data_IF_416917894354
#
_entry.id   IF_416917894354
#
_cell.length_a   1.000
_cell.length_b   1.000
_cell.length_c   1.000
_cell.angle_alpha   90.00
_cell.angle_beta   90.00
_cell.angle_gamma   90.00
#
_symmetry.space_group_name_H-M   'P 1'
#
loop_
_entity.id
_entity.type
_entity.pdbx_description
1 polymer ?
#
# COMPACT_ATOMS: atom_id res chain seq x y z
N UNK A 1 4.80 10.67 -0.17
CA UNK A 1 6.33 9.90 0.23
C UNK A 1 6.22 8.26 0.64
N UNK A 2 4.86 8.39 1.20
CA UNK A 2 4.69 6.74 1.53
C UNK A 2 3.63 6.07 0.14
N UNK A 3 3.25 6.41 -0.29
CA UNK A 3 3.12 5.74 -1.78
C UNK A 3 4.32 5.57 -3.13
N UNK A 4 5.07 6.14 -2.62
CA UNK A 4 6.43 6.21 -3.62
C UNK A 4 6.91 4.93 -2.63
N UNK A 5 7.42 4.85 -1.52
CA UNK A 5 8.04 3.76 -1.14
C UNK A 5 6.95 2.29 -1.46
N UNK A 6 5.59 2.56 -1.51
CA UNK A 6 4.76 1.16 -1.86
C UNK A 6 5.30 1.18 -3.22
N UNK A 7 5.27 2.33 -4.19
CA UNK A 7 5.86 1.83 -5.97
C UNK A 7 7.00 1.10 -5.71
N UNK A 8 8.53 1.76 -4.64
CA UNK A 8 9.12 1.54 -4.97
C UNK A 8 9.38 -0.11 -4.92
N UNK A 9 8.92 -0.64 -3.54
CA UNK A 9 9.02 -2.41 -3.23
C UNK A 9 8.64 -2.66 -4.28
N UNK A 10 7.06 -2.46 -5.00
CA UNK A 10 6.42 -3.26 -5.63
C UNK A 10 7.15 -3.17 -7.33
N UNK A 11 8.22 -2.40 -7.62
CA UNK A 11 9.03 -2.37 -8.52
C UNK A 11 10.41 -2.86 -8.47
N UNK A 12 10.50 -3.14 -7.00
CA UNK A 12 11.41 -4.21 -6.79
C UNK A 12 11.12 -5.48 -6.83
N UNK A 13 9.97 -5.92 -6.46
CA UNK A 13 9.13 -6.86 -5.86
C UNK A 13 9.05 -7.71 -8.30
N UNK A 14 9.07 -7.21 -8.66
CA UNK A 14 8.77 -7.16 -10.06
C UNK A 14 9.54 -7.76 -10.31
N UNK A 15 10.92 -6.89 -10.22
CA UNK A 15 12.26 -7.61 -10.43
C UNK A 15 12.52 -9.00 -10.02
N UNK A 16 12.29 -9.16 -8.77
CA UNK A 16 12.82 -10.43 -8.51
C UNK A 16 11.50 -11.29 -8.69
N UNK A 17 10.49 -11.53 -8.62
CA UNK A 17 9.83 -12.36 -9.37
C UNK A 17 9.93 -12.46 -10.83
N UNK A 18 10.72 -12.20 -11.83
CA UNK A 18 10.52 -11.86 -13.33
C UNK A 18 10.65 -12.77 -13.70
N UNK A 19 10.99 -14.54 -13.28
CA UNK A 19 10.72 -15.62 -13.77
C UNK A 19 9.44 -16.43 -13.44
N UNK A 20 9.08 -16.04 -12.31
CA UNK A 20 7.81 -16.59 -11.85
C UNK A 20 6.87 -15.74 -13.18
N UNK A 21 6.77 -14.33 -13.09
CA UNK A 21 5.89 -13.93 -14.50
C UNK A 21 6.02 -14.85 -15.66
N UNK A 22 7.46 -14.67 -15.84
CA UNK A 22 7.73 -15.34 -17.11
C UNK A 22 7.15 -17.14 -17.25
N UNK A 23 7.48 -17.57 -16.31
CA UNK A 23 6.34 -18.96 -16.53
C UNK A 23 5.12 -18.80 -16.46
N UNK A 24 4.48 -17.63 -15.84
CA UNK A 24 2.79 -17.68 -15.59
C UNK A 24 2.39 -17.30 -17.24
N UNK A 25 3.00 -16.25 -18.02
CA UNK A 25 3.24 -16.18 -19.00
C UNK A 25 3.05 -17.03 -19.97
N UNK A 26 4.12 -18.28 -19.94
CA UNK A 26 4.56 -19.57 -20.90
C UNK A 26 3.22 -20.52 -20.80
N UNK A 27 2.50 -20.28 -19.41
CA UNK A 27 1.47 -21.17 -19.08
C UNK A 27 0.25 -20.43 -19.66
N UNK A 28 0.10 -19.54 -20.70
CA UNK A 28 -0.69 -18.71 -21.07
C UNK A 28 -1.93 -17.46 -20.04
N UNK A 29 -1.25 -17.23 -18.86
CA UNK A 29 -1.39 -15.88 -18.06
C UNK A 29 -1.62 -14.77 -18.63
N UNK A 30 -2.99 -13.96 -19.08
CA UNK A 30 -2.98 -12.85 -19.50
C UNK A 30 -2.71 -11.84 -18.43
N UNK A 31 -2.17 -10.95 -19.14
CA UNK A 31 -1.57 -9.21 -18.94
C UNK A 31 -2.69 -8.99 -17.38
N UNK A 32 -4.54 -9.20 -18.07
CA UNK A 32 -5.06 -8.73 -16.51
C UNK A 32 -4.85 -9.23 -15.27
N UNK A 33 -4.33 -10.68 -15.47
CA UNK A 33 -3.86 -11.41 -14.39
C UNK A 33 -2.72 -11.37 -13.52
N UNK A 34 -1.85 -11.05 -14.04
CA UNK A 34 -1.18 -10.28 -13.90
C UNK A 34 -0.99 -8.74 -13.16
N UNK A 35 -2.39 -7.83 -13.45
CA UNK A 35 -1.96 -6.71 -13.32
C UNK A 35 -2.80 -6.62 -12.14
N UNK A 36 -4.11 -7.34 -12.19
CA UNK A 36 -4.53 -8.15 -10.55
C UNK A 36 -3.66 -8.40 -9.24
N UNK A 37 -2.72 -9.33 -9.56
CA UNK A 37 -1.94 -10.00 -9.06
C UNK A 37 -1.08 -8.78 -8.24
N UNK A 38 -0.75 -7.85 -8.71
CA UNK A 38 0.44 -6.34 -8.24
C UNK A 38 -0.84 -5.70 -7.73
N UNK A 39 -1.73 -5.60 -8.16
CA UNK A 39 -2.74 -4.57 -7.30
C UNK A 39 -3.29 -4.99 -6.04
N UNK A 40 -4.09 -6.51 -5.98
CA UNK A 40 -4.38 -6.87 -4.76
C UNK A 40 -3.29 -6.96 -3.72
N UNK A 41 -1.75 -7.04 -4.21
CA UNK A 41 -0.90 -6.84 -3.38
C UNK A 41 0.12 -5.49 -2.68
N UNK A 42 -0.63 -4.24 -3.49
CA UNK A 42 -0.97 -3.34 -3.26
C UNK A 42 -1.68 -2.66 -2.36
N UNK A 43 -3.01 -3.32 -2.71
CA UNK A 43 -4.13 -3.59 -1.55
C UNK A 43 -4.10 -3.98 -0.70
N UNK A 44 -3.62 -5.22 -0.53
CA UNK A 44 -3.04 -5.93 0.72
C UNK A 44 -2.24 -4.99 1.76
N UNK A 45 -0.93 -5.03 1.10
CA UNK A 45 -0.20 -3.56 1.71
C UNK A 45 -1.01 -2.30 2.09
N UNK A 46 -1.61 -2.05 1.90
CA UNK A 46 -2.16 -0.43 2.19
C UNK A 46 -3.37 -0.79 3.44
N UNK A 47 -4.67 -1.53 3.28
CA UNK A 47 -5.34 -1.94 3.78
C UNK A 47 -5.00 -3.16 5.52
N UNK A 48 -3.70 -3.45 5.84
CA UNK A 48 -3.10 -3.79 6.50
C UNK A 48 -2.24 -2.58 7.00
N UNK A 49 -1.88 -2.10 6.81
CA UNK A 49 -1.09 -0.72 7.07
C UNK A 49 -1.84 0.28 7.74
N UNK A 50 -3.42 0.18 7.31
CA UNK A 50 -4.54 1.43 7.77
C UNK A 50 -5.30 0.37 9.08
N UNK A 51 -5.68 -0.76 9.02
CA UNK A 51 -5.58 -1.71 10.19
C UNK A 51 -4.83 -1.22 11.23
N UNK A 52 -3.33 -1.36 11.05
CA UNK A 52 -2.37 -1.62 11.96
C UNK A 52 -2.10 -0.17 12.47
N UNK A 53 -2.77 0.88 11.76
CA UNK A 53 -2.72 2.21 11.88
C UNK A 53 -3.84 3.03 12.35
N UNK A 54 -4.72 2.21 12.71
CA UNK A 54 -5.71 2.85 13.49
C UNK A 54 -6.06 2.88 15.20
N UNK A 55 -5.71 1.24 15.36
CA UNK A 55 -5.66 1.75 17.05
C UNK A 55 -3.98 2.33 17.49
N UNK A 56 -3.37 2.13 17.00
CA UNK A 56 -1.69 3.08 17.05
C UNK A 56 -1.92 4.56 17.24
N UNK A 57 -2.70 4.88 16.74
CA UNK A 57 -3.13 6.27 16.46
C UNK A 57 -4.41 6.29 17.61
N UNK A 58 -4.95 6.07 18.12
CA UNK A 58 -6.41 5.97 18.96
C UNK A 58 -5.17 5.69 20.48
N UNK A 59 -4.06 5.22 20.72
CA UNK A 59 -3.50 4.59 22.14
C UNK A 59 -2.85 6.09 22.03
N UNK A 60 -2.29 6.55 20.80
CA UNK A 60 -1.24 7.76 21.01
C UNK A 60 -1.78 9.31 20.85
N UNK A 61 -2.90 9.09 20.89
CA UNK A 61 -3.67 10.76 20.34
C UNK A 61 -4.40 11.21 21.62
N UNK A 62 -4.44 10.50 22.64
CA UNK A 62 -5.15 10.45 23.61
C UNK A 62 -4.06 11.36 25.03
N UNK A 63 -3.06 10.94 25.20
CA UNK A 63 -2.00 11.36 26.10
C UNK A 63 -1.36 12.82 25.24
N UNK A 64 -1.09 12.47 23.40
CA UNK A 64 -0.53 13.67 23.29
C UNK A 64 -1.85 14.81 23.31
N UNK A 65 -3.21 14.60 22.91
CA UNK A 65 -3.99 15.64 23.04
C UNK A 65 -4.42 16.45 24.78
N UNK A 66 -3.94 15.40 25.65
CA UNK A 66 -3.90 15.92 27.03
C UNK A 66 -2.97 16.90 27.63
N UNK A 67 -1.26 16.37 26.89
CA UNK A 67 -0.02 17.11 27.08
C UNK A 67 -0.65 18.84 26.14
N UNK A 68 -0.89 18.72 25.13
CA UNK A 68 -1.55 19.77 24.65
C UNK A 68 -2.14 20.68 25.09
N UNK A 69 -3.23 19.93 25.47
CA UNK A 69 -4.18 21.04 26.44
C UNK A 69 -3.55 21.74 27.76
N UNK A 70 -2.78 21.16 28.73
CA UNK A 70 -2.51 20.89 30.01
C UNK A 70 -1.14 22.45 29.44
N UNK A 71 -0.34 22.07 28.17
CA UNK A 71 0.90 22.99 28.12
C UNK A 71 0.37 24.09 27.77
N UNK A 72 -0.95 24.04 26.43
CA UNK A 72 -1.21 24.95 25.73
C UNK A 72 -2.28 25.91 26.50
N UNK A 73 -3.17 25.04 26.72
CA UNK A 73 -4.47 26.04 26.90
C UNK A 73 -4.97 25.74 28.86
N UNK A 74 -4.16 25.15 29.56
CA UNK A 74 -4.39 24.85 30.93
C UNK A 74 -5.99 23.98 31.08
N UNK A 75 -6.48 23.80 30.30
CA UNK A 75 -7.36 23.06 30.17
C UNK A 75 -7.57 21.33 29.91
N UNK A 76 -8.09 20.57 30.54
CA UNK A 76 -8.29 19.25 29.66
C UNK A 76 -9.31 19.07 28.75
N UNK A 77 -8.58 18.38 27.27
CA UNK A 77 -9.13 19.03 25.88
C UNK A 77 -10.02 17.60 25.92
N UNK A 78 -11.32 17.51 25.28
CA UNK A 78 -12.04 16.64 25.40
C UNK A 78 -11.75 15.43 24.40
N UNK A 79 -11.31 14.77 24.32
CA UNK A 79 -11.05 13.91 23.24
C UNK A 79 -12.48 13.44 22.58
N UNK A 80 -12.33 13.76 21.57
CA UNK A 80 -13.13 12.61 20.56
C UNK A 80 -12.92 12.34 19.03
N UNK A 81 -12.83 11.17 19.17
CA UNK A 81 -12.00 10.31 18.09
C UNK A 81 -13.03 10.19 17.10
N UNK A 82 -13.18 10.84 15.62
CA UNK A 82 -13.75 10.74 14.19
C UNK A 82 -13.98 9.60 13.30
N UNK A 83 -14.91 8.37 14.12
CA UNK A 83 -14.52 7.10 13.21
C UNK A 83 -14.79 7.60 11.42
N UNK A 84 -15.63 8.60 11.22
CA UNK A 84 -16.31 8.37 9.86
C UNK A 84 -14.67 9.53 9.14
N UNK A 85 -14.14 10.06 10.08
CA UNK A 85 -12.43 10.51 9.11
C UNK A 85 -11.94 9.48 9.15
N UNK A 86 -11.81 8.28 10.15
CA UNK A 86 -10.65 7.48 9.68
C UNK A 86 -11.40 6.85 8.44
N UNK A 87 -13.19 6.22 8.14
CA UNK A 87 -13.22 5.69 7.15
C UNK A 87 -12.62 6.69 5.53
N UNK A 88 -13.05 8.06 5.47
CA UNK A 88 -12.66 8.58 4.70
C UNK A 88 -11.04 8.21 4.47
N UNK A 89 -10.35 8.40 5.48
CA UNK A 89 -8.72 7.99 5.53
C UNK A 89 -8.46 6.71 4.55
N UNK A 90 -9.25 5.65 5.36
CA UNK A 90 -9.60 4.00 4.42
C UNK A 90 -9.14 4.54 2.80
N UNK A 91 -10.31 5.47 2.05
CA UNK A 91 -10.58 4.89 0.83
C UNK A 91 -9.40 5.79 0.17
N UNK A 92 -8.92 7.04 1.31
CA UNK A 92 -7.50 8.12 0.74
C UNK A 92 -6.19 6.42 0.41
N UNK A 93 -6.25 5.71 1.50
CA UNK A 93 -5.31 4.95 1.10
C UNK A 93 -5.11 3.62 0.19
N UNK A 94 -6.50 3.73 -0.02
CA UNK A 94 -7.10 2.36 -1.35
C UNK A 94 -6.49 3.58 -2.36
N UNK A 95 -6.86 4.58 -2.50
CA UNK A 95 -6.55 4.77 -3.48
C UNK A 95 -5.84 5.67 -4.17
N UNK A 96 -4.58 5.70 -3.54
CA UNK A 96 -3.08 5.95 -3.19
C UNK A 96 -2.30 4.44 -3.62
N UNK A 97 -3.11 3.40 -2.94
CA UNK A 97 -2.05 2.36 -3.17
C UNK A 97 -2.46 1.69 -4.15
N UNK A 98 -3.56 1.90 -5.52
CA UNK A 98 -4.02 1.67 -6.49
C UNK A 98 -3.04 1.96 -7.44
N UNK A 99 -3.06 3.54 -7.16
CA UNK A 99 -1.78 4.91 -8.04
C UNK A 99 -0.71 4.32 -7.85
N UNK A 100 0.03 4.00 -6.57
CA UNK A 100 1.48 3.71 -6.82
C UNK A 100 1.82 2.10 -7.10
N UNK A 101 0.68 1.09 -7.00
CA UNK A 101 0.84 -0.31 -7.95
C UNK A 101 0.37 -0.33 -9.32
N UNK A 102 -0.39 0.13 -10.20
CA UNK A 102 -0.17 0.62 -11.05
C UNK A 102 0.68 0.56 -12.27
N UNK A 103 1.87 1.34 -11.80
CA UNK A 103 2.83 1.59 -12.51
C UNK A 103 4.17 0.25 -12.51
N UNK A 104 4.44 0.01 -11.22
CA UNK A 104 4.76 -1.40 -11.35
C UNK A 104 3.76 -2.58 -11.86
N UNK A 105 2.61 -2.47 -12.01
CA UNK A 105 1.95 -3.81 -12.53
C UNK A 105 1.70 -3.61 -13.90
N UNK A 106 1.78 -2.20 -14.53
CA UNK A 106 1.96 -2.33 -16.05
C UNK A 106 3.66 -2.55 -16.37
N UNK A 107 4.67 -2.43 -15.64
CA UNK A 107 5.93 -2.88 -16.00
C UNK A 107 5.58 -4.51 -15.64
N UNK A 108 5.53 -5.14 -15.25
CA UNK A 108 5.70 -7.09 -15.13
C UNK A 108 4.44 -7.02 -16.40
N UNK A 109 3.94 -6.45 -16.66
CA UNK A 109 3.13 -6.81 -18.00
C UNK A 109 4.00 -7.07 -19.28
N UNK A 110 4.61 -6.42 -19.41
CA UNK A 110 6.32 -6.29 -20.35
C UNK A 110 6.56 -7.18 -20.12
N UNK A 111 7.65 -7.88 -19.13
CA UNK A 111 8.17 -9.19 -18.78
C UNK A 111 7.63 -10.12 -20.30
N UNK A 112 8.41 -10.24 -21.09
CA UNK A 112 8.39 -11.41 -22.59
C UNK A 112 9.19 -12.98 -21.96
N UNK A 113 8.63 -13.98 -21.98
CA UNK A 113 9.05 -15.46 -21.82
C UNK A 113 10.52 -15.29 -22.40
N UNK A 114 10.99 -14.70 -23.66
CA UNK A 114 12.17 -14.59 -24.07
C UNK A 114 13.37 -14.34 -23.27
N UNK A 115 12.96 -12.63 -22.28
CA UNK A 115 13.59 -11.79 -21.34
C UNK A 115 13.74 -12.95 -20.13
N UNK A 116 12.84 -13.60 -19.60
CA UNK A 116 13.06 -14.41 -18.50
C UNK A 116 13.77 -15.47 -18.65
N UNK A 117 14.32 -16.06 -20.07
CA UNK A 117 14.96 -17.28 -20.22
C UNK A 117 16.63 -16.89 -20.80
N UNK A 118 16.84 -15.71 -20.94
CA UNK A 118 18.31 -14.91 -21.26
C UNK A 118 18.91 -14.67 -20.15
N UNK A 119 17.88 -14.35 -19.39
CA UNK A 119 18.72 -13.70 -17.72
C UNK A 119 19.01 -15.48 -16.98
N UNK A 120 19.63 -16.27 -17.39
CA UNK A 120 19.91 -17.63 -16.81
C UNK A 120 21.60 -17.63 -16.82
#
# INVERSE_FOLDING_TARGET
VGGLGLMGSLSISVVERTREIGVMRAIGARSNTIINMFLLEGLAQGIVSWILSVPIAFVIAQPVSRQLGQVMLKMDLDFYYNWIAALIWLGAVIVLAILASLWPARTATKISVRQSLSYA
#
